data_IF_331915792056
#
_entry.id   IF_331915792056
#
_cell.length_a   1.000
_cell.length_b   1.000
_cell.length_c   1.000
_cell.angle_alpha   90.00
_cell.angle_beta   90.00
_cell.angle_gamma   90.00
#
_symmetry.space_group_name_H-M   'P 1'
#
loop_
_entity.id
_entity.type
_entity.pdbx_description
1 polymer ?
#
# COMPACT_ATOMS: atom_id res chain seq x y z
N UNK A 1 15.66 3.07 12.47
CA UNK A 1 16.48 4.29 11.91
C UNK A 1 15.96 4.17 10.29
N UNK A 2 15.18 3.31 9.48
CA UNK A 2 14.82 3.75 7.79
C UNK A 2 13.35 4.15 8.27
N UNK A 3 12.68 4.04 9.34
CA UNK A 3 11.15 4.72 9.40
C UNK A 3 11.55 6.47 9.79
N UNK A 4 12.63 6.61 10.40
CA UNK A 4 13.18 8.11 10.82
C UNK A 4 14.16 8.81 10.07
N UNK A 5 14.52 7.92 8.67
CA UNK A 5 14.64 8.94 7.49
C UNK A 5 16.46 9.12 8.07
N UNK A 6 17.00 8.17 9.05
CA UNK A 6 18.45 8.85 8.87
C UNK A 6 19.29 8.05 8.04
N UNK A 7 20.34 8.62 8.09
CA UNK A 7 21.52 8.15 7.04
C UNK A 7 22.27 6.94 7.10
N UNK A 8 22.39 5.97 8.40
CA UNK A 8 22.54 5.26 8.76
C UNK A 8 21.71 3.79 8.32
N UNK A 9 20.96 3.91 7.66
CA UNK A 9 19.57 3.19 7.46
C UNK A 9 20.04 2.77 6.10
N UNK A 10 20.90 3.87 5.26
CA UNK A 10 21.01 3.36 3.82
C UNK A 10 22.07 2.10 3.24
N UNK A 11 23.11 1.66 4.57
CA UNK A 11 23.66 0.41 4.49
C UNK A 11 22.77 -0.35 4.40
N UNK A 12 21.83 -1.27 5.53
CA UNK A 12 20.90 -1.46 5.95
C UNK A 12 19.58 -1.59 4.61
N UNK A 13 19.63 -0.52 3.74
CA UNK A 13 18.17 -1.10 3.02
C UNK A 13 19.28 -1.59 1.40
N UNK A 14 20.78 -1.45 1.18
CA UNK A 14 20.74 -1.38 0.00
C UNK A 14 21.21 -3.18 -0.02
N UNK A 15 22.00 -2.99 1.62
CA UNK A 15 21.78 -4.94 1.61
C UNK A 15 20.97 -5.48 1.45
N UNK A 16 19.53 -4.94 1.93
CA UNK A 16 18.30 -5.96 1.84
C UNK A 16 17.65 -5.72 0.41
N UNK A 17 18.05 -5.01 -0.24
CA UNK A 17 17.69 -5.11 -1.64
C UNK A 17 18.69 -6.15 -2.97
N UNK A 18 19.95 -5.85 -2.29
CA UNK A 18 21.27 -6.94 -2.56
C UNK A 18 20.66 -8.55 -2.64
N UNK A 19 20.25 -8.47 -1.31
CA UNK A 19 19.29 -10.09 -1.25
C UNK A 19 18.75 -10.74 -2.22
N UNK A 20 18.07 -9.95 -3.03
CA UNK A 20 16.61 -9.98 -3.70
C UNK A 20 15.46 -10.27 -3.62
N UNK A 21 14.59 -9.46 -4.02
CA UNK A 21 13.09 -9.92 -3.40
C UNK A 21 12.25 -11.25 -3.27
N UNK A 22 12.27 -11.32 -2.31
CA UNK A 22 11.84 -13.17 -2.54
C UNK A 22 10.33 -13.11 -2.14
N UNK A 23 9.99 -12.38 -0.90
CA UNK A 23 8.58 -12.17 -0.60
C UNK A 23 7.56 -11.89 -1.44
N UNK A 24 6.39 -11.91 -1.14
CA UNK A 24 5.01 -11.90 -1.63
C UNK A 24 4.82 -10.55 -1.10
N UNK A 25 4.89 -9.40 -1.84
CA UNK A 25 4.55 -8.10 -1.42
C UNK A 25 3.10 -8.13 -1.55
N UNK A 26 2.20 -7.81 -0.53
CA UNK A 26 0.74 -7.28 -0.83
C UNK A 26 0.43 -6.53 -0.48
N UNK A 27 -0.15 -5.44 -1.15
CA UNK A 27 -1.03 -4.06 -0.97
C UNK A 27 -2.59 -4.71 -0.57
N UNK A 28 -3.18 -4.36 0.63
CA UNK A 28 -4.95 -4.50 1.55
C UNK A 28 -5.33 -3.32 1.37
N UNK A 29 -6.46 -2.70 0.50
CA UNK A 29 -6.60 -1.96 0.66
C UNK A 29 -8.23 -1.47 0.59
N UNK A 30 -9.19 -0.84 0.68
CA UNK A 30 -10.54 -0.71 0.72
C UNK A 30 -11.53 0.14 1.53
N UNK A 31 -12.58 0.21 1.29
CA UNK A 31 -13.59 1.09 2.22
C UNK A 31 -13.01 1.09 3.77
N UNK A 32 -12.93 2.07 4.51
CA UNK A 32 -12.97 1.73 5.67
C UNK A 32 -14.15 0.72 6.14
N UNK A 33 -13.96 -0.27 7.51
CA UNK A 33 -15.00 -1.03 8.03
C UNK A 33 -15.39 -2.33 7.03
N UNK A 34 -14.33 -2.39 6.03
CA UNK A 34 -15.09 -3.19 4.61
C UNK A 34 -14.30 -4.85 5.81
N UNK A 35 -13.82 -4.56 6.83
CA UNK A 35 -12.87 -5.51 7.37
C UNK A 35 -11.57 -5.80 7.01
N UNK A 36 -11.00 -4.93 6.64
CA UNK A 36 -9.55 -5.16 5.82
C UNK A 36 -8.40 -5.93 7.26
N UNK A 37 -8.63 -5.43 8.27
CA UNK A 37 -7.42 -5.63 9.46
C UNK A 37 -8.00 -6.68 9.86
N UNK A 38 -9.04 -7.54 10.10
CA UNK A 38 -9.59 -8.94 10.45
C UNK A 38 -9.17 -9.82 9.88
N UNK A 39 -9.86 -9.07 8.17
CA UNK A 39 -8.84 -10.02 7.19
C UNK A 39 -7.51 -10.45 7.40
N UNK A 40 -6.72 -9.38 7.22
CA UNK A 40 -5.63 -9.41 7.82
C UNK A 40 -4.89 -10.37 8.47
N UNK A 41 -5.59 -10.11 9.77
CA UNK A 41 -5.37 -11.54 10.68
C UNK A 41 -5.95 -12.76 10.40
N UNK A 42 -6.42 -12.80 9.59
CA UNK A 42 -6.71 -13.95 9.27
C UNK A 42 -6.09 -14.72 8.23
N UNK A 43 -5.04 -13.62 7.10
CA UNK A 43 -4.28 -14.44 6.39
C UNK A 43 -2.72 -14.40 6.95
N UNK A 44 -2.72 -13.47 8.26
CA UNK A 44 -1.57 -14.15 8.78
C UNK A 44 -2.02 -15.84 9.81
N UNK A 45 -2.86 -15.30 9.88
CA UNK A 45 -3.02 -16.78 10.87
C UNK A 45 -2.99 -18.16 9.84
N UNK A 46 -3.40 -18.09 8.71
CA UNK A 46 -3.59 -19.15 7.50
C UNK A 46 -2.17 -19.19 7.06
N UNK A 47 -0.86 -18.17 6.83
CA UNK A 47 0.77 -18.27 6.43
C UNK A 47 1.12 -18.87 7.43
N UNK A 48 0.81 -18.40 8.84
CA UNK A 48 1.69 -19.12 10.05
C UNK A 48 1.53 -20.45 9.71
N UNK A 49 -0.40 -21.05 9.53
CA UNK A 49 -0.32 -22.59 10.04
C UNK A 49 0.58 -23.15 8.62
N UNK A 50 0.98 -22.50 7.70
CA UNK A 50 1.75 -22.64 6.42
C UNK A 50 3.50 -22.61 6.74
N UNK A 51 4.03 -22.34 7.87
CA UNK A 51 5.35 -22.23 9.09
C UNK A 51 5.63 -20.85 7.68
N UNK A 52 4.74 -19.72 6.68
CA UNK A 52 5.38 -18.79 5.88
C UNK A 52 5.46 -17.68 7.49
N UNK A 53 6.92 -16.48 6.98
CA UNK A 53 6.69 -16.04 7.86
C UNK A 53 6.66 -14.45 7.33
N UNK A 54 5.51 -13.85 8.40
CA UNK A 54 4.87 -12.67 7.56
C UNK A 54 5.11 -11.35 8.05
N UNK A 55 5.13 -10.34 7.65
CA UNK A 55 5.22 -8.81 8.14
C UNK A 55 4.07 -8.43 7.73
N UNK A 56 3.69 -7.43 8.45
CA UNK A 56 2.79 -6.21 8.38
C UNK A 56 3.22 -4.82 8.78
N UNK A 57 2.89 -3.98 7.43
CA UNK A 57 2.87 -2.93 7.85
C UNK A 57 1.62 -2.14 7.35
N UNK A 58 1.15 -1.48 8.58
CA UNK A 58 -0.23 -0.67 8.93
C UNK A 58 0.34 0.59 8.36
N UNK A 59 -0.52 1.01 7.59
CA UNK A 59 -0.40 2.56 7.44
C UNK A 59 -1.68 3.49 7.65
N UNK A 60 -1.31 4.16 8.74
CA UNK A 60 -2.34 5.18 9.40
C UNK A 60 -2.06 6.73 8.96
N UNK A 61 -3.18 7.20 9.11
CA UNK A 61 -2.86 8.94 9.20
C UNK A 61 -2.20 9.42 10.26
N UNK A 62 -1.84 10.52 10.04
CA UNK A 62 -0.71 11.27 10.63
C UNK A 62 -1.38 11.92 11.77
N UNK A 63 -1.13 12.28 13.53
CA UNK A 63 -1.61 12.76 13.92
C UNK A 63 -1.33 14.23 13.76
N UNK A 64 -2.41 14.96 13.70
CA UNK A 64 -1.93 16.79 13.75
C UNK A 64 -0.90 17.21 14.50
N UNK A 65 -1.40 16.63 15.90
CA UNK A 65 -0.51 16.96 16.74
C UNK A 65 0.97 16.57 16.98
N UNK A 66 1.14 15.21 17.04
CA UNK A 66 2.55 14.76 17.20
C UNK A 66 3.36 13.94 15.93
N UNK A 67 1.93 14.20 14.78
CA UNK A 67 3.34 13.83 13.40
C UNK A 67 3.18 12.08 13.46
N UNK A 68 2.99 11.32 14.76
CA UNK A 68 2.83 10.01 14.66
C UNK A 68 1.49 9.33 14.60
N UNK A 69 1.39 8.00 14.53
CA UNK A 69 0.29 7.30 13.82
C UNK A 69 -0.71 7.48 14.88
N UNK A 70 -2.31 7.74 14.20
CA UNK A 70 -3.22 7.98 15.36
C UNK A 70 -3.88 6.93 15.55
N UNK A 71 -3.78 5.70 15.05
CA UNK A 71 -4.44 4.59 15.40
C UNK A 71 -3.61 3.59 15.91
N UNK A 72 -2.75 3.71 15.33
CA UNK A 72 -1.25 2.33 15.60
C UNK A 72 -2.25 1.10 16.22
N UNK A 73 -2.59 0.21 15.33
CA UNK A 73 -2.82 -1.19 15.43
C UNK A 73 -2.55 -1.96 16.78
N UNK A 74 -2.64 -1.70 17.58
CA UNK A 74 -1.96 -1.96 18.87
C UNK A 74 -2.99 -3.47 19.14
N UNK A 75 -4.06 -3.51 18.61
CA UNK A 75 -5.05 -4.97 18.52
C UNK A 75 -3.97 -6.06 18.41
N UNK A 76 -3.47 -5.90 17.10
CA UNK A 76 -2.82 -6.54 15.78
C UNK A 76 -1.54 -7.05 16.48
N UNK A 77 -1.42 -6.04 17.30
CA UNK A 77 0.55 -5.96 17.65
C UNK A 77 0.34 -6.88 18.50
N UNK A 78 -0.82 -6.66 19.29
CA UNK A 78 -0.86 -7.53 21.15
C UNK A 78 -1.37 -9.21 20.98
N UNK A 79 -2.21 -9.18 19.51
CA UNK A 79 -2.02 -11.08 19.55
C UNK A 79 -1.25 -11.46 18.48
N UNK A 80 -0.22 -10.86 17.77
CA UNK A 80 0.93 -11.48 17.12
C UNK A 80 1.78 -11.31 18.04
N UNK A 81 2.14 -10.44 19.37
CA UNK A 81 3.46 -10.31 19.53
C UNK A 81 4.41 -11.41 19.92
N UNK A 82 3.52 -12.63 20.38
CA UNK A 82 4.28 -13.64 20.79
C UNK A 82 4.72 -14.74 19.59
N UNK A 83 4.17 -14.56 18.07
CA UNK A 83 4.86 -15.44 17.47
C UNK A 83 6.08 -14.69 16.85
N UNK A 84 7.28 -15.37 16.94
CA UNK A 84 8.63 -15.19 16.64
C UNK A 84 8.48 -14.85 14.79
N UNK A 85 7.88 -15.57 14.00
CA UNK A 85 7.32 -15.76 12.73
C UNK A 85 6.65 -14.19 12.25
N UNK A 86 5.91 -13.74 13.19
CA UNK A 86 4.75 -12.49 12.34
C UNK A 86 5.99 -11.38 12.80
N UNK A 87 5.82 -10.70 12.25
CA UNK A 87 6.50 -8.65 12.55
C UNK A 87 5.57 -8.11 12.29
N UNK A 88 4.91 -7.07 13.45
CA UNK A 88 3.75 -6.18 12.51
C UNK A 88 4.07 -4.48 13.33
N UNK A 89 4.24 -3.76 12.04
CA UNK A 89 4.53 -2.43 12.61
C UNK A 89 3.40 -1.34 11.98
N UNK A 90 2.98 -0.48 12.50
CA UNK A 90 2.52 1.02 12.08
C UNK A 90 3.38 1.88 12.01
N UNK A 91 2.70 2.87 10.94
CA UNK A 91 3.46 3.92 10.34
C UNK A 91 2.71 4.96 10.10
N UNK A 92 3.13 6.64 10.02
CA UNK A 92 2.61 7.58 9.55
C UNK A 92 2.76 7.66 8.58
N UNK A 93 1.26 8.36 7.82
CA UNK A 93 2.17 9.18 6.64
C UNK A 93 2.78 10.33 6.42
N UNK A 94 3.06 11.23 7.23
CA UNK A 94 3.62 12.02 7.53
C UNK A 94 3.44 13.16 7.21
N UNK A 95 1.60 13.62 6.57
CA UNK A 95 1.56 14.84 5.70
C UNK A 95 2.46 14.27 4.09
N UNK A 96 2.74 13.61 3.67
CA UNK A 96 2.97 13.23 2.34
C UNK A 96 1.81 13.52 1.67
N UNK A 97 2.21 13.87 0.17
CA UNK A 97 1.55 15.15 -0.95
C UNK A 97 1.06 13.38 -1.22
N UNK A 98 1.25 12.11 -1.17
CA UNK A 98 0.34 11.07 -1.51
C UNK A 98 -0.19 10.45 -0.03
N UNK A 99 -0.47 9.72 -0.20
CA UNK A 99 -0.89 8.33 0.83
C UNK A 99 0.13 7.26 1.15
N UNK A 100 1.35 7.43 0.75
CA UNK A 100 2.03 6.57 2.00
C UNK A 100 3.56 7.33 1.77
N UNK A 101 3.96 7.46 2.94
CA UNK A 101 5.56 8.19 3.11
C UNK A 101 6.25 7.35 2.46
N UNK A 102 7.29 8.49 2.16
CA UNK A 102 8.56 7.66 1.43
C UNK A 102 9.29 6.84 2.24
N UNK A 103 8.72 6.93 3.40
CA UNK A 103 9.58 5.75 4.54
C UNK A 103 8.94 4.23 3.95
N UNK A 104 7.77 4.35 3.65
CA UNK A 104 7.18 2.93 3.83
C UNK A 104 7.59 2.47 2.53
N UNK A 105 8.32 2.80 1.57
CA UNK A 105 8.71 1.99 0.61
C UNK A 105 10.55 1.36 0.99
N UNK A 106 11.19 2.38 1.78
CA UNK A 106 12.38 1.78 2.37
C UNK A 106 12.13 0.94 3.34
N UNK A 107 10.84 0.99 4.56
CA UNK A 107 10.38 -0.07 4.84
C UNK A 107 10.27 -1.52 4.18
N UNK A 108 9.72 -1.63 3.64
CA UNK A 108 9.34 -2.44 2.58
C UNK A 108 10.60 -3.40 2.37
N UNK A 109 11.39 -2.61 1.23
CA UNK A 109 12.24 -3.27 1.12
C UNK A 109 13.38 -3.98 2.31
N UNK A 110 13.55 -3.47 3.66
CA UNK A 110 14.07 -3.94 4.67
C UNK A 110 13.29 -5.40 5.12
N UNK A 111 12.03 -5.33 5.02
CA UNK A 111 11.24 -6.27 5.69
C UNK A 111 11.16 -7.56 4.11
N UNK A 112 11.39 -7.53 2.84
CA UNK A 112 11.80 -8.03 2.31
C UNK A 112 12.84 -8.83 1.96
N UNK A 113 14.08 -8.00 2.57
CA UNK A 113 15.71 -8.01 3.01
C UNK A 113 15.77 -8.76 4.15
N UNK A 114 14.78 -8.84 5.00
CA UNK A 114 14.74 -9.43 6.36
C UNK A 114 14.27 -11.07 5.95
N UNK A 115 13.86 -11.51 5.03
CA UNK A 115 13.68 -12.85 4.60
C UNK A 115 12.08 -13.53 5.29
N UNK A 116 11.03 -12.41 5.38
CA UNK A 116 10.01 -12.34 5.53
C UNK A 116 9.34 -13.35 3.88
N UNK A 117 8.71 -14.23 3.89
CA UNK A 117 7.57 -14.91 2.77
C UNK A 117 6.50 -14.04 2.35
N UNK A 118 6.04 -13.01 3.27
CA UNK A 118 4.93 -12.18 3.33
C UNK A 118 5.00 -11.17 3.69
N UNK A 119 5.00 -10.19 2.77
CA UNK A 119 4.95 -8.52 3.24
C UNK A 119 3.83 -7.43 3.10
N UNK A 120 2.85 -7.85 4.07
CA UNK A 120 1.38 -7.18 3.58
C UNK A 120 1.43 -5.28 3.87
N UNK A 121 0.97 -4.85 3.51
CA UNK A 121 0.65 -3.57 3.34
C UNK A 121 -0.48 -3.03 3.32
N UNK A 122 -1.16 -2.32 4.87
CA UNK A 122 -1.97 -2.23 5.04
C UNK A 122 -2.24 -0.67 5.63
N UNK A 123 -3.97 -0.04 4.23
CA UNK A 123 -4.20 1.14 4.85
C UNK A 123 -5.25 1.09 5.51
N UNK A 124 -5.66 2.43 6.86
CA UNK A 124 -6.40 2.06 7.09
C UNK A 124 -7.76 2.70 6.44
N UNK A 125 -7.64 3.34 5.57
CA UNK A 125 -8.82 3.20 4.67
C UNK A 125 -9.20 5.23 4.96
N UNK A 126 -8.71 6.11 5.30
CA UNK A 126 -8.67 7.85 5.40
C UNK A 126 -7.47 8.79 5.06
N UNK A 127 -7.67 9.28 4.07
CA UNK A 127 -6.51 9.30 3.48
C UNK A 127 -5.78 9.31 2.75
N UNK A 128 -5.77 7.84 2.01
CA UNK A 128 -4.48 7.39 1.61
C UNK A 128 -5.59 6.99 0.29
N UNK A 129 -4.74 7.17 -0.89
CA UNK A 129 -5.07 6.71 -2.15
C UNK A 129 -4.61 4.53 -2.05
N UNK A 130 -5.83 4.08 -2.64
CA UNK A 130 -5.70 3.08 -3.12
C UNK A 130 -4.67 2.87 -4.12
N UNK A 131 -4.62 3.56 -5.03
CA UNK A 131 -3.26 3.94 -6.13
C UNK A 131 -2.34 3.55 -5.78
N UNK A 132 -1.88 4.37 -4.75
CA UNK A 132 -0.48 4.19 -3.29
C UNK A 132 0.01 2.92 -3.27
N UNK A 133 -1.41 2.27 -2.51
CA UNK A 133 -1.09 1.10 -1.91
C UNK A 133 -0.35 0.00 -3.36
N UNK A 134 -1.14 0.14 -4.54
CA UNK A 134 -0.96 -0.45 -5.77
C UNK A 134 0.37 -0.85 -6.46
N UNK A 135 0.94 0.86 -6.41
CA UNK A 135 1.73 1.54 -6.85
C UNK A 135 3.11 1.24 -5.91
N UNK A 136 2.73 0.48 -4.84
CA UNK A 136 3.96 0.37 -3.75
C UNK A 136 4.09 -1.24 -3.84
N UNK A 137 3.40 -2.02 -4.09
CA UNK A 137 2.98 -3.60 -3.69
C UNK A 137 3.30 -4.34 -5.32
N UNK A 138 3.63 -5.55 -5.10
CA UNK A 138 3.73 -6.13 -6.45
C UNK A 138 2.31 -7.12 -6.59
N UNK A 139 1.65 -7.15 -5.32
CA UNK A 139 0.27 -7.63 -5.84
C UNK A 139 -0.78 -6.39 -5.10
N UNK A 140 -1.68 -6.49 -5.56
CA UNK A 140 -2.95 -5.45 -4.51
C UNK A 140 -3.89 -6.30 -4.18
N UNK A 141 -4.86 -6.79 -2.73
CA UNK A 141 -5.99 -6.98 -2.67
C UNK A 141 -6.99 -6.31 -2.37
N UNK A 142 -8.22 -6.00 -3.14
CA UNK A 142 -9.03 -4.65 -2.81
C UNK A 142 -10.34 -5.97 -1.90
N UNK A 143 -10.32 -5.04 -0.31
CA UNK A 143 -11.38 -5.64 -0.08
C UNK A 143 -13.08 -4.94 0.08
N UNK A 144 -13.63 -5.36 -0.34
CA UNK A 144 -15.39 -4.66 -0.56
C UNK A 144 -15.74 -5.62 0.37
N UNK A 145 -17.41 -5.15 1.01
CA UNK A 145 -18.00 -5.76 1.50
C UNK A 145 -19.40 -5.85 0.63
N UNK A 146 -20.29 -6.94 0.79
CA UNK A 146 -21.96 -6.48 0.43
C UNK A 146 -22.40 -5.29 0.69
N UNK A 147 -22.66 -4.30 -0.45
CA UNK A 147 -23.00 -3.30 -0.31
C UNK A 147 -24.40 -3.31 0.10
N UNK A 148 -25.07 -2.94 1.00
CA UNK A 148 -26.64 -2.45 1.13
C UNK A 148 -27.48 -1.41 0.09
N UNK A 149 -26.80 -1.06 -0.83
CA UNK A 149 -26.87 -0.02 -1.89
C UNK A 149 -26.00 -0.11 -3.11
N UNK A 150 -25.77 1.25 -3.58
CA UNK A 150 -24.91 1.65 -4.57
C UNK A 150 -23.37 1.27 -4.40
N UNK A 151 -22.83 0.48 -3.60
CA UNK A 151 -21.40 0.17 -3.36
C UNK A 151 -20.68 -0.30 -4.27
N UNK A 152 -21.28 -0.76 -5.33
CA UNK A 152 -19.87 -0.89 -6.54
C UNK A 152 -20.13 0.33 -7.35
N UNK A 153 -21.28 1.29 -7.81
CA UNK A 153 -20.50 2.48 -8.31
C UNK A 153 -19.90 3.64 -7.13
N UNK A 154 -19.80 3.48 -6.32
CA UNK A 154 -18.69 4.27 -5.64
C UNK A 154 -17.55 3.66 -5.51
N UNK A 155 -17.25 2.56 -6.04
CA UNK A 155 -15.59 2.41 -6.55
C UNK A 155 -16.19 1.90 -8.18
N UNK A 156 -16.01 3.99 -8.34
CA UNK A 156 -15.86 3.66 -10.16
C UNK A 156 -14.46 3.14 -10.47
N UNK A 157 -14.54 2.65 -11.66
CA UNK A 157 -13.98 2.14 -12.95
C UNK A 157 -12.20 2.43 -12.45
N UNK A 158 -11.58 3.25 -12.09
CA UNK A 158 -10.41 3.62 -11.60
C UNK A 158 -10.09 2.54 -10.42
N UNK A 159 -10.58 2.23 -9.33
CA UNK A 159 -9.96 1.79 -8.34
C UNK A 159 -10.23 0.18 -8.62
N UNK A 160 -10.91 -0.55 -9.87
CA UNK A 160 -10.75 -1.87 -9.81
C UNK A 160 -9.74 -2.11 -10.65
N UNK A 161 -9.08 -1.44 -11.68
CA UNK A 161 -8.54 -1.48 -12.46
C UNK A 161 -6.90 -1.81 -11.48
N UNK A 162 -6.58 -1.41 -9.94
CA UNK A 162 -5.77 -1.46 -9.30
C UNK A 162 -5.56 -2.76 -8.50
N UNK A 163 -7.06 -3.22 -8.43
CA UNK A 163 -7.01 -4.81 -8.22
C UNK A 163 -6.07 -5.92 -8.80
N UNK A 164 -5.57 -6.72 -8.07
CA UNK A 164 -5.40 -8.09 -8.33
C UNK A 164 -6.02 -8.86 -8.57
N UNK A 165 -6.34 -8.99 -6.97
CA UNK A 165 -7.57 -9.99 -6.37
C UNK A 165 -8.38 -9.14 -5.61
N UNK A 166 -9.40 -9.21 -5.77
CA UNK A 166 -11.11 -8.85 -4.73
C UNK A 166 -11.46 -9.81 -4.15
N UNK A 167 -11.70 -9.33 -2.56
CA UNK A 167 -11.89 -10.24 -1.55
C UNK A 167 -13.47 -9.49 -1.42
N UNK A 168 -14.75 -10.03 -1.32
CA UNK A 168 -15.81 -9.34 -0.94
C UNK A 168 -15.84 -10.15 0.77
N UNK A 169 -15.46 -9.36 1.36
CA UNK A 169 -15.61 -10.00 2.70
C UNK A 169 -16.89 -9.49 3.57
N UNK A 170 -17.14 -10.21 4.85
CA UNK A 170 -18.87 -9.95 5.06
C UNK A 170 -19.52 -11.15 4.38
N UNK A 171 -19.00 -12.25 3.48
CA UNK A 171 -20.20 -12.55 2.63
C UNK A 171 -21.43 -13.34 2.98
N UNK A 172 -21.46 -13.30 4.41
CA UNK A 172 -22.58 -13.77 5.44
C UNK A 172 -23.48 -13.16 5.45
N UNK A 173 -23.45 -12.12 4.77
CA UNK A 173 -24.02 -10.70 4.86
C UNK A 173 -24.96 -10.58 3.20
N UNK A 174 -26.52 -10.36 3.81
CA UNK A 174 -27.15 -10.50 2.33
C UNK A 174 -26.58 -9.38 1.64
N UNK A 175 -26.27 -10.19 0.16
CA UNK A 175 -26.45 -8.70 -1.26
C UNK A 175 -24.84 -9.49 -1.60
N UNK A 176 -24.09 -10.16 -1.16
CA UNK A 176 -23.02 -10.77 -2.04
C UNK A 176 -22.70 -11.18 -2.89
N UNK A 177 -23.95 -12.39 -3.20
CA UNK A 177 -24.00 -12.85 -4.37
C UNK A 177 -24.23 -11.44 -5.54
N UNK A 178 -24.94 -10.72 -5.55
CA UNK A 178 -25.13 -9.32 -5.75
C UNK A 178 -23.95 -8.92 -6.33
N UNK A 179 -22.80 -8.29 -5.64
CA UNK A 179 -21.97 -7.57 -5.20
C UNK A 179 -21.33 -8.46 -6.12
N UNK A 180 -20.92 -9.99 -6.07
CA UNK A 180 -19.93 -10.87 -6.76
C UNK A 180 -20.28 -11.17 -8.42
N UNK A 181 -21.76 -10.62 -9.17
CA UNK A 181 -22.29 -11.00 -10.12
C UNK A 181 -22.21 -9.09 -10.61
N UNK A 182 -22.14 -8.35 -10.29
CA UNK A 182 -21.51 -6.85 -10.76
C UNK A 182 -20.12 -6.62 -10.89
N UNK A 183 -19.43 -7.04 -9.68
CA UNK A 183 -17.99 -7.11 -10.18
C UNK A 183 -17.57 -7.51 -11.51
N UNK A 184 -18.15 -8.93 -11.70
CA UNK A 184 -17.74 -9.96 -12.73
C UNK A 184 -18.13 -8.99 -13.44
N UNK A 185 -19.46 -8.49 -14.33
CA UNK A 185 -19.71 -7.86 -14.90
C UNK A 185 -19.22 -6.48 -15.45
N UNK A 186 -18.54 -6.02 -14.28
CA UNK A 186 -17.70 -5.02 -14.66
C UNK A 186 -16.16 -5.08 -15.13
N UNK A 187 -15.66 -5.79 -14.54
CA UNK A 187 -14.59 -7.02 -15.48
C UNK A 187 -14.02 -6.95 -16.25
N UNK A 188 -15.78 -7.59 -16.87
CA UNK A 188 -15.96 -8.01 -18.29
C UNK A 188 -16.34 -6.72 -19.28
N UNK A 189 -16.75 -5.46 -18.90
CA UNK A 189 -16.74 -4.26 -19.58
C UNK A 189 -15.14 -3.85 -20.23
N UNK A 190 -14.50 -4.06 -21.35
CA UNK A 190 -13.82 -3.52 -22.06
C UNK A 190 -13.44 -4.18 -23.16
N UNK A 191 -11.89 -3.53 -24.09
CA UNK A 191 -11.16 -4.68 -24.80
C UNK A 191 -10.52 -5.87 -23.79
N UNK A 192 -10.87 -6.77 -24.37
CA UNK A 192 -10.13 -7.52 -23.56
C UNK A 192 -9.49 -8.87 -24.75
N UNK A 193 -8.09 -8.80 -24.03
CA UNK A 193 -7.08 -10.04 -24.98
C UNK A 193 -7.10 -11.34 -24.31
N UNK A 194 -6.01 -12.73 -24.68
CA UNK A 194 -5.91 -13.77 -23.89
C UNK A 194 -5.12 -13.30 -23.13
N UNK A 195 -4.58 -12.27 -22.62
CA UNK A 195 -3.24 -11.81 -21.86
C UNK A 195 -3.94 -11.32 -20.99
N UNK A 196 -5.32 -10.92 -20.91
CA UNK A 196 -5.86 -10.16 -20.24
C UNK A 196 -6.05 -10.85 -18.38
N UNK A 197 -5.28 -10.08 -17.33
CA UNK A 197 -5.74 -10.62 -16.52
C UNK A 197 -7.31 -10.37 -15.42
N UNK A 198 -7.81 -11.20 -15.27
CA UNK A 198 -9.52 -11.06 -14.65
C UNK A 198 -9.26 -11.43 -13.17
N UNK A 199 -8.76 -9.44 -12.19
CA UNK A 199 -8.67 -10.07 -11.07
C UNK A 199 -9.74 -11.05 -10.65
N UNK A 200 -9.26 -12.42 -9.85
CA UNK A 200 -10.28 -13.48 -9.25
C UNK A 200 -11.18 -12.71 -8.20
N UNK A 201 -12.58 -12.82 -8.37
CA UNK A 201 -13.22 -12.26 -6.92
C UNK A 201 -13.72 -13.51 -6.09
N UNK A 202 -13.23 -13.70 -4.56
CA UNK A 202 -13.44 -14.30 -3.43
C UNK A 202 -14.07 -13.94 -2.12
N UNK A 203 -15.20 -14.71 -1.95
CA UNK A 203 -16.50 -14.57 -0.74
C UNK A 203 -15.43 -14.53 0.10
N UNK A 204 -15.30 -13.73 1.20
CA UNK A 204 -14.31 -14.15 2.49
C UNK A 204 -15.44 -13.79 3.58
N UNK A 205 -15.62 -14.66 4.67
CA UNK A 205 -15.65 -14.20 6.45
C UNK A 205 -14.52 -14.30 7.00
N UNK A 206 -13.72 -13.03 6.91
CA UNK A 206 -12.65 -13.18 7.64
C UNK A 206 -12.87 -13.42 9.22
N UNK A 207 -13.53 -12.77 9.89
CA UNK A 207 -14.22 -12.91 11.21
C UNK A 207 -14.43 -14.62 11.47
N UNK A 208 -14.46 -15.62 10.73
CA UNK A 208 -14.53 -16.70 10.54
C UNK A 208 -13.63 -18.09 9.89
N UNK A 209 -12.56 -17.45 9.30
CA UNK A 209 -11.58 -17.18 8.95
C UNK A 209 -11.81 -18.22 7.54
N UNK A 210 -13.07 -17.62 6.99
CA UNK A 210 -13.73 -18.52 5.20
C UNK A 210 -12.65 -17.77 4.56
N UNK A 211 -12.59 -18.15 3.45
CA UNK A 211 -12.11 -18.06 2.18
C UNK A 211 -11.07 -17.53 2.01
N UNK A 212 -10.07 -17.67 3.65
CA UNK A 212 -8.76 -17.41 3.35
C UNK A 212 -7.85 -17.79 2.17
N UNK A 213 -7.74 -19.05 2.59
CA UNK A 213 -7.15 -19.79 1.65
C UNK A 213 -7.01 -19.58 -0.41
N UNK A 214 -8.58 -19.27 -0.61
CA UNK A 214 -8.64 -18.90 -1.95
C UNK A 214 -8.21 -17.33 -2.35
N UNK A 215 -8.48 -16.85 -1.64
CA UNK A 215 -7.69 -15.24 -1.56
C UNK A 215 -6.09 -15.84 -1.94
N UNK A 216 -5.36 -15.77 -0.68
CA UNK A 216 -3.78 -16.98 -1.05
C UNK A 216 -3.62 -16.99 -2.35
N UNK A 217 -4.38 -18.62 -2.70
CA UNK A 217 -4.27 -18.81 -4.22
C UNK A 217 -4.38 -18.22 -5.07
N UNK A 218 -5.43 -17.52 -5.10
CA UNK A 218 -5.31 -16.32 -5.71
C UNK A 218 -4.23 -15.22 -6.19
N UNK A 219 -3.57 -14.98 -4.76
CA UNK A 219 -2.55 -13.99 -5.15
C UNK A 219 -1.26 -14.81 -5.79
N UNK A 220 -1.25 -15.77 -5.43
CA UNK A 220 -0.49 -17.16 -5.51
C UNK A 220 -0.13 -17.31 -6.96
N UNK A 221 -1.49 -17.43 -7.53
CA UNK A 221 -1.80 -17.76 -9.19
C UNK A 221 -1.75 -16.27 -9.93
N UNK A 222 -1.65 -14.77 -9.27
CA UNK A 222 -1.46 -13.61 -9.84
C UNK A 222 0.41 -13.54 -9.95
N UNK A 223 0.50 -13.70 -8.96
CA UNK A 223 2.22 -13.65 -8.98
C UNK A 223 2.61 -14.76 -10.08
N UNK A 224 2.25 -16.09 -10.48
CA UNK A 224 2.56 -16.89 -11.14
C UNK A 224 1.99 -16.22 -12.55
N UNK A 225 1.27 -15.93 -13.01
CA UNK A 225 0.81 -14.91 -14.29
C UNK A 225 1.82 -14.20 -14.41
N UNK A 226 2.51 -12.90 -13.64
CA UNK A 226 3.26 -11.91 -13.64
C UNK A 226 4.42 -12.51 -14.14
N UNK A 227 4.95 -14.09 -13.95
CA UNK A 227 6.53 -14.60 -13.77
C UNK A 227 7.50 -13.74 -13.36
N UNK A 228 8.69 -13.98 -13.61
CA UNK A 228 9.77 -13.16 -12.78
C UNK A 228 9.83 -11.76 -13.68
N UNK A 229 9.59 -11.98 -15.02
CA UNK A 229 9.71 -10.34 -15.60
C UNK A 229 8.06 -9.58 -14.98
N UNK A 230 7.08 -9.79 -15.26
CA UNK A 230 6.06 -9.24 -14.63
C UNK A 230 6.59 -8.65 -13.33
N UNK A 231 7.03 -9.24 -12.46
CA UNK A 231 7.17 -9.26 -11.06
C UNK A 231 8.67 -7.98 -11.13
N UNK A 232 9.49 -8.24 -11.98
CA UNK A 232 10.68 -7.39 -12.07
C UNK A 232 9.92 -6.03 -12.58
N UNK A 233 9.43 -5.91 -13.42
CA UNK A 233 8.53 -4.37 -13.99
C UNK A 233 7.65 -3.75 -12.65
N UNK A 234 7.09 -4.35 -12.09
CA UNK A 234 6.83 -4.13 -10.66
C UNK A 234 7.26 -3.26 -9.74
N UNK A 235 8.63 -4.25 -9.56
CA UNK A 235 9.51 -3.89 -8.88
C UNK A 235 10.43 -2.59 -9.10
N UNK A 236 10.75 -2.61 -10.24
CA UNK A 236 11.19 -1.13 -10.89
C UNK A 236 10.50 0.19 -10.64
N UNK A 237 9.16 -0.21 -11.20
CA UNK A 237 7.90 0.94 -11.55
C UNK A 237 7.89 1.48 -9.93
N UNK A 238 8.00 0.42 -8.52
CA UNK A 238 8.10 0.92 -6.77
C UNK A 238 9.19 1.54 -6.80
N UNK A 239 10.57 1.26 -7.61
CA UNK A 239 11.82 1.50 -7.15
C UNK A 239 11.59 2.94 -7.77
N UNK A 240 11.17 3.56 -8.97
CA UNK A 240 11.14 4.81 -9.81
C UNK A 240 10.10 5.42 -8.37
N UNK A 241 9.42 5.15 -8.48
CA UNK A 241 8.24 5.60 -7.43
C UNK A 241 9.18 6.19 -5.91
N UNK A 242 9.85 5.23 -5.53
CA UNK A 242 11.15 5.52 -4.13
C UNK A 242 11.97 6.90 -4.39
N UNK A 243 12.31 6.99 -5.93
CA UNK A 243 13.60 7.42 -6.06
C UNK A 243 12.64 9.17 -6.14
N UNK A 244 11.48 9.18 -7.09
CA UNK A 244 10.88 10.00 -7.58
C UNK A 244 10.71 10.95 -5.96
N UNK A 245 10.11 9.88 -5.20
CA UNK A 245 9.62 10.36 -3.96
C UNK A 245 10.39 11.24 -2.59
N UNK A 246 11.63 10.36 -3.11
CA UNK A 246 12.41 10.93 -2.50
C UNK A 246 13.47 12.48 -3.16
N UNK A 247 13.10 12.42 -3.95
CA UNK A 247 13.62 13.90 -5.24
C UNK A 247 13.04 14.87 -4.29
N UNK A 248 11.28 14.69 -4.87
CA UNK A 248 10.48 15.85 -4.37
C UNK A 248 10.27 16.53 -3.05
N UNK A 249 10.60 15.19 -2.02
CA UNK A 249 10.98 15.30 -0.51
C UNK A 249 12.30 16.23 -0.30
N UNK A 250 13.68 15.74 -0.74
CA UNK A 250 14.31 17.01 -0.56
C UNK A 250 14.51 18.22 -1.32
N UNK A 251 13.98 18.20 -2.23
CA UNK A 251 13.42 19.76 -2.97
C UNK A 251 12.27 20.40 -2.54
N UNK A 252 11.15 19.97 -2.04
CA UNK A 252 10.50 20.63 -1.05
C UNK A 252 10.95 21.22 -0.01
N UNK A 253 11.97 20.01 1.07
CA UNK A 253 12.46 20.55 1.90
C UNK A 253 13.47 21.64 1.83
N UNK A 254 14.44 21.54 0.64
CA UNK A 254 15.51 22.92 0.70
C UNK A 254 14.00 24.00 0.56
N UNK A 255 13.56 23.87 -0.87
CA UNK A 255 12.44 25.19 -1.05
C UNK A 255 12.03 25.77 0.21
N UNK A 256 11.93 24.94 1.91
CA UNK A 256 11.43 25.77 2.46
C UNK A 256 12.78 26.22 3.83
N UNK A 257 13.50 25.26 3.94
CA UNK A 257 14.77 25.83 4.05
C UNK A 257 15.04 27.16 3.13
N UNK A 258 15.36 27.30 2.28
CA UNK A 258 16.24 28.69 1.82
C UNK A 258 14.86 29.91 1.15
N UNK A 259 13.84 29.48 0.67
CA UNK A 259 13.04 30.07 0.07
C UNK A 259 12.28 31.31 0.73
N UNK A 260 12.81 31.97 1.80
CA UNK A 260 11.83 32.82 2.47
C UNK A 260 11.36 34.03 2.28
N UNK A 261 12.70 34.43 1.63
CA UNK A 261 13.14 35.65 1.18
C UNK A 261 11.93 35.93 0.07
N UNK A 262 12.54 34.81 -1.12
CA UNK A 262 11.59 34.70 -2.26
C UNK A 262 10.29 34.45 -2.28
N UNK A 263 9.05 33.63 -1.25
CA UNK A 263 7.97 33.54 -0.73
C UNK A 263 7.62 35.44 -0.60
N UNK A 264 8.52 35.65 0.51
CA UNK A 264 7.76 37.15 0.57
C UNK A 264 7.88 38.38 -0.48
N UNK A 265 8.66 38.00 -1.50
CA UNK A 265 8.80 38.95 -2.64
C UNK A 265 7.53 38.45 -3.77
N UNK A 266 7.34 37.27 -3.87
CA UNK A 266 6.43 36.55 -4.71
C UNK A 266 4.77 37.66 -4.29
N UNK A 267 4.51 37.41 -2.30
CA UNK A 267 3.24 38.16 -1.85
C UNK A 267 3.43 39.36 -1.76
N UNK A 268 4.77 40.21 -2.44
CA UNK A 268 5.08 41.62 -2.54
C UNK A 268 4.59 42.17 -3.95
N UNK A 269 4.56 41.12 -4.67
CA UNK A 269 4.40 41.10 -6.27
C UNK A 269 6.18 41.88 -6.83
N UNK A 270 7.70 41.16 -5.91
CA UNK A 270 8.28 41.72 -6.66
C UNK A 270 9.06 40.75 -7.15
N UNK A 271 8.66 39.61 -7.44
CA UNK A 271 8.78 38.49 -7.95
C UNK A 271 7.22 37.45 -8.76
N UNK A 272 7.21 36.91 -9.93
CA UNK A 272 6.33 35.88 -9.94
C UNK A 272 6.72 34.23 -9.46
N UNK A 273 5.49 33.98 -9.36
CA UNK A 273 5.65 32.71 -8.74
C UNK A 273 6.73 31.17 -9.66
N UNK A 274 6.85 31.54 -10.55
CA UNK A 274 7.53 30.55 -11.28
C UNK A 274 8.79 31.05 -11.68
N UNK A 275 9.64 32.28 -11.50
CA UNK A 275 10.83 32.70 -11.18
C UNK A 275 11.35 32.26 -9.80
N UNK A 276 10.58 32.89 -8.88
CA UNK A 276 11.35 32.11 -7.45
C UNK A 276 11.22 30.25 -7.28
N UNK A 277 10.22 29.78 -8.08
CA UNK A 277 10.52 28.23 -8.04
C UNK A 277 11.63 27.94 -8.80
N UNK A 278 12.04 28.51 -10.12
CA UNK A 278 13.18 28.21 -10.93
C UNK A 278 14.72 28.67 -9.91
N UNK A 279 14.72 29.97 -9.35
CA UNK A 279 15.66 29.91 -8.20
C UNK A 279 15.56 28.66 -7.29
N UNK A 280 14.80 28.59 -6.84
CA UNK A 280 15.27 27.65 -5.92
C UNK A 280 15.31 26.50 -6.23
N UNK A 281 15.26 25.87 -7.59
CA UNK A 281 15.59 24.98 -8.07
C UNK A 281 16.98 24.39 -8.87
N UNK A 282 17.63 25.91 -9.06
CA UNK A 282 18.41 25.89 -9.43
C UNK A 282 19.60 26.33 -8.19
N UNK A 283 19.02 26.52 -7.32
CA UNK A 283 20.03 26.91 -5.93
C UNK A 283 20.13 27.86 -5.33
N UNK A 284 20.05 29.06 -6.85
CA UNK A 284 20.91 30.47 -6.47
C UNK A 284 20.10 30.96 -5.53
N UNK A 285 19.85 30.72 -4.05
CA UNK A 285 19.36 30.88 -3.17
C UNK A 285 20.46 31.22 -2.01
#
# INVERSE_FOLDING_TARGET
MAEAGLSAARPLLRAARERGARAVVLGVTGSPGSGKSTLTDALIAFLRSRGQRVAVLAVDPSSPYSGGAILGDRIRMLRHHADEGVFVRSLASRGALGGLSERTLGVLALLEGAGFDWVILETVGVGQSEVDVAAACDHTLLVLTPAGGDGVQAFKAGIMEIADVIAVNKADLPGADRTVRELMAAQGLGAHDEHTWFAPIRRTVAAKGEGIEAVVAAVEAHRAHLGEEGLQRRREARAALEVRTLVQERLLRRARELGRDLYARVARGDLDADDAADTLLRGEV
#
